data_IF_801783276610
#
_entry.id   IF_801783276610
#
_cell.length_a   1.000
_cell.length_b   1.000
_cell.length_c   1.000
_cell.angle_alpha   90.00
_cell.angle_beta   90.00
_cell.angle_gamma   90.00
#
_symmetry.space_group_name_H-M   'P 1'
#
loop_
_entity.id
_entity.type
_entity.pdbx_description
1 polymer ?
#
# COMPACT_ATOMS: atom_id res chain seq x y z
N UNK A 1 -35.07 37.09 -16.34
CA UNK A 1 -36.24 35.40 -16.23
C UNK A 1 -34.82 34.74 -16.04
N UNK A 2 -34.42 34.09 -15.20
CA UNK A 2 -33.52 33.40 -14.99
C UNK A 2 -33.78 31.80 -15.29
N UNK A 3 -32.93 30.96 -16.04
CA UNK A 3 -33.52 29.53 -16.44
C UNK A 3 -32.81 28.95 -15.55
N UNK A 4 -33.03 28.89 -14.13
CA UNK A 4 -32.49 27.79 -13.33
C UNK A 4 -32.80 26.30 -13.69
N UNK A 5 -31.31 25.99 -14.56
CA UNK A 5 -31.31 24.72 -15.30
C UNK A 5 -31.56 23.42 -13.62
N UNK A 6 -32.70 22.70 -13.30
CA UNK A 6 -32.22 21.64 -12.18
C UNK A 6 -31.35 20.62 -12.49
N UNK A 7 -30.48 20.97 -12.27
CA UNK A 7 -29.51 19.38 -12.41
C UNK A 7 -30.36 18.24 -11.52
N UNK A 8 -30.96 17.66 -12.04
CA UNK A 8 -31.21 16.64 -11.15
C UNK A 8 -30.10 15.46 -10.98
N UNK A 9 -29.51 16.11 -9.60
CA UNK A 9 -28.58 15.14 -9.13
C UNK A 9 -28.69 13.88 -9.25
N UNK A 10 -27.89 12.78 -10.26
CA UNK A 10 -28.76 11.54 -10.18
C UNK A 10 -27.77 11.17 -9.24
N UNK A 11 -28.19 10.29 -7.98
CA UNK A 11 -27.17 9.95 -7.00
C UNK A 11 -26.09 9.11 -7.30
N UNK A 12 -24.49 8.79 -7.20
CA UNK A 12 -23.83 7.70 -7.55
C UNK A 12 -24.28 6.63 -6.93
N UNK A 13 -23.92 5.62 -7.74
CA UNK A 13 -24.89 3.97 -7.24
C UNK A 13 -23.45 3.56 -6.20
N UNK A 14 -24.26 2.89 -5.08
CA UNK A 14 -22.71 2.42 -3.85
C UNK A 14 -21.19 1.83 -4.90
N UNK A 15 -21.62 1.03 -6.29
CA UNK A 15 -20.48 0.43 -6.69
C UNK A 15 -19.78 1.79 -7.27
N UNK A 16 -20.11 3.13 -7.63
CA UNK A 16 -19.45 3.84 -8.22
C UNK A 16 -18.64 5.14 -6.52
N UNK A 17 -19.86 5.25 -5.88
CA UNK A 17 -19.38 5.95 -4.58
C UNK A 17 -17.89 5.22 -4.59
N UNK A 18 -17.69 3.33 -4.38
CA UNK A 18 -16.82 2.97 -3.65
C UNK A 18 -15.29 3.22 -4.69
N UNK A 19 -15.88 2.70 -6.19
CA UNK A 19 -14.46 3.19 -6.84
C UNK A 19 -14.12 4.21 -6.44
N UNK A 20 -14.75 5.63 -6.92
CA UNK A 20 -14.44 6.62 -6.51
C UNK A 20 -13.45 6.65 -5.40
N UNK A 21 -13.83 6.50 -4.33
CA UNK A 21 -12.85 6.42 -2.72
C UNK A 21 -11.95 5.82 -3.07
N UNK A 22 -11.49 4.59 -3.38
CA UNK A 22 -10.86 3.86 -4.32
C UNK A 22 -9.64 4.61 -4.81
N UNK A 23 -10.44 4.76 -5.95
CA UNK A 23 -9.12 6.13 -6.85
C UNK A 23 -8.56 7.19 -5.97
N UNK A 24 -9.38 7.83 -5.45
CA UNK A 24 -9.17 8.86 -4.63
C UNK A 24 -8.02 8.57 -3.47
N UNK A 25 -7.88 7.49 -2.76
CA UNK A 25 -6.91 7.05 -1.88
C UNK A 25 -5.58 6.42 -2.51
N UNK A 26 -5.82 6.10 -3.70
CA UNK A 26 -4.67 5.30 -4.41
C UNK A 26 -4.04 6.60 -5.23
N UNK A 27 -4.68 7.31 -5.30
CA UNK A 27 -3.53 8.98 -5.95
C UNK A 27 -2.74 9.34 -5.23
N UNK A 28 -1.58 9.58 -6.11
CA UNK A 28 -0.29 10.39 -5.67
C UNK A 28 -0.74 11.29 -5.28
N UNK A 29 -2.11 12.30 -4.94
CA UNK A 29 -2.41 13.54 -4.12
C UNK A 29 -3.14 12.86 -2.90
N UNK A 30 -3.45 11.46 -2.49
CA UNK A 30 -3.44 11.34 -1.28
C UNK A 30 -2.25 11.42 -0.41
N UNK A 31 -2.74 12.30 1.06
CA UNK A 31 -1.46 12.63 1.35
C UNK A 31 -0.58 11.61 2.47
N UNK A 32 -0.52 10.64 1.89
CA UNK A 32 0.45 9.57 3.07
C UNK A 32 1.73 9.58 2.59
N UNK A 33 2.25 10.80 1.75
CA UNK A 33 3.76 10.73 1.78
C UNK A 33 4.57 9.49 0.76
N UNK A 34 3.78 8.46 0.39
CA UNK A 34 4.29 7.19 -0.39
C UNK A 34 5.22 7.66 -1.45
N UNK A 35 5.50 8.49 -2.25
CA UNK A 35 6.84 8.82 -2.93
C UNK A 35 8.24 8.89 -2.20
N UNK A 36 7.82 9.17 -0.77
CA UNK A 36 9.97 9.42 -0.20
C UNK A 36 9.87 8.25 -0.14
N UNK A 37 9.77 6.71 -0.21
CA UNK A 37 10.11 5.54 0.28
C UNK A 37 10.55 4.84 -1.10
N UNK A 38 11.63 4.00 -0.94
CA UNK A 38 12.08 3.05 -2.01
C UNK A 38 12.00 1.71 -1.35
N UNK A 39 11.65 1.06 0.02
CA UNK A 39 12.04 0.31 -0.17
C UNK A 39 13.27 -0.84 -0.12
N UNK A 40 14.75 0.01 0.38
CA UNK A 40 15.69 -0.89 -0.10
C UNK A 40 16.33 -0.24 -1.56
N UNK A 41 15.54 -0.06 -2.48
CA UNK A 41 15.62 0.20 -3.87
C UNK A 41 16.75 1.37 -4.06
N UNK A 42 16.91 2.28 -3.37
CA UNK A 42 18.15 3.32 -3.55
C UNK A 42 19.45 2.53 -3.24
N UNK A 43 19.29 1.58 -2.03
CA UNK A 43 20.73 1.01 -1.97
C UNK A 43 20.90 -0.20 -3.00
N UNK A 44 20.20 -0.79 -3.44
CA UNK A 44 20.07 -2.04 -4.29
C UNK A 44 20.70 -1.24 -5.61
N UNK A 45 20.18 -0.15 -6.19
CA UNK A 45 20.75 0.95 -7.44
C UNK A 45 21.82 1.21 -6.62
N UNK A 46 22.15 1.82 -5.90
CA UNK A 46 23.90 2.09 -5.34
C UNK A 46 24.63 0.84 -5.66
N UNK A 47 24.39 -0.27 -4.98
CA UNK A 47 25.14 -1.36 -5.25
C UNK A 47 25.29 -2.03 -6.49
N UNK A 48 24.71 -1.30 -7.72
CA UNK A 48 24.76 -1.55 -9.18
C UNK A 48 23.75 -3.04 -9.16
N UNK A 49 22.50 -3.63 -8.40
CA UNK A 49 22.03 -4.20 -8.45
C UNK A 49 20.56 -4.37 -9.70
N UNK A 50 20.81 -2.99 -9.65
CA UNK A 50 19.48 -2.19 -10.22
C UNK A 50 19.71 -1.12 -11.27
N UNK A 51 20.29 -1.63 -12.58
CA UNK A 51 20.71 -0.44 -13.35
C UNK A 51 19.97 0.11 -14.47
N UNK A 52 19.17 -0.87 -14.74
CA UNK A 52 17.82 -0.76 -16.36
C UNK A 52 16.68 -1.14 -15.50
N UNK A 53 15.96 -1.08 -16.70
CA UNK A 53 14.33 -0.93 -16.44
C UNK A 53 13.90 -2.58 -16.00
N UNK A 54 14.68 -3.59 -16.81
CA UNK A 54 14.42 -4.79 -16.05
C UNK A 54 14.85 -5.30 -14.84
N UNK A 55 15.98 -5.14 -14.57
CA UNK A 55 16.37 -5.01 -13.10
C UNK A 55 15.16 -4.52 -12.16
N UNK A 56 14.52 -3.02 -12.46
CA UNK A 56 13.71 -2.62 -11.50
C UNK A 56 12.16 -3.35 -11.73
N UNK A 57 11.83 -4.05 -12.93
CA UNK A 57 10.64 -5.29 -13.23
C UNK A 57 11.15 -6.00 -11.97
N UNK A 58 12.12 -6.53 -12.12
CA UNK A 58 12.72 -7.48 -11.06
C UNK A 58 12.17 -7.78 -9.93
N UNK A 59 12.84 -6.48 -9.39
CA UNK A 59 12.83 -6.07 -7.87
C UNK A 59 11.53 -5.69 -7.24
N UNK A 60 10.45 -5.27 -8.25
CA UNK A 60 9.45 -4.37 -7.78
C UNK A 60 8.52 -6.41 -7.75
N UNK A 61 8.62 -6.91 -8.72
CA UNK A 61 7.97 -8.18 -8.97
C UNK A 61 8.76 -9.52 -7.99
N UNK A 62 9.54 -8.78 -7.53
CA UNK A 62 9.84 -9.55 -5.62
C UNK A 62 9.24 -9.39 -4.92
N UNK A 63 9.46 -8.17 -4.10
CA UNK A 63 8.44 -7.05 -3.53
C UNK A 63 7.27 -7.41 -3.16
N UNK A 64 6.22 -7.71 -4.52
CA UNK A 64 4.92 -7.79 -4.46
C UNK A 64 5.11 -8.96 -3.89
N UNK A 65 5.63 -10.19 -4.54
CA UNK A 65 5.25 -11.28 -4.38
C UNK A 65 5.86 -12.18 -3.19
N UNK A 66 7.03 -11.69 -2.98
CA UNK A 66 7.89 -12.17 -1.68
C UNK A 66 8.42 -11.28 -0.73
N UNK A 67 8.34 -10.14 -0.97
CA UNK A 67 8.88 -9.24 0.06
C UNK A 67 7.61 -8.59 0.92
N UNK A 68 7.51 -6.69 0.87
CA UNK A 68 6.51 -6.53 1.76
C UNK A 68 5.05 -6.68 1.17
N UNK A 69 5.38 -6.65 -0.50
CA UNK A 69 3.89 -6.73 -1.05
C UNK A 69 2.67 -8.05 -0.55
N UNK A 70 3.64 -9.16 -0.17
CA UNK A 70 2.84 -9.95 0.05
C UNK A 70 2.58 -10.15 1.10
N UNK A 71 3.22 -10.02 2.77
CA UNK A 71 2.88 -9.55 3.77
C UNK A 71 1.46 -8.16 4.27
N UNK A 72 1.61 -7.06 3.38
CA UNK A 72 1.00 -5.76 3.70
C UNK A 72 -0.49 -6.31 2.37
N UNK A 73 -0.49 -7.13 1.17
CA UNK A 73 -1.81 -7.46 0.85
C UNK A 73 -2.61 -8.87 1.90
N UNK A 74 -1.79 -9.68 2.20
CA UNK A 74 -2.49 -10.21 3.23
C UNK A 74 -3.24 -9.82 4.45
N UNK A 75 -2.28 -8.99 5.23
CA UNK A 75 -2.57 -7.93 6.50
C UNK A 75 -3.72 -7.02 5.82
N UNK A 76 -3.99 -6.82 4.84
CA UNK A 76 -4.70 -5.57 4.31
C UNK A 76 -6.44 -6.60 4.36
N UNK A 77 -6.18 -7.76 3.44
CA UNK A 77 -7.20 -9.16 3.10
C UNK A 77 -7.76 -9.38 4.77
N UNK A 78 -6.87 -9.67 5.23
CA UNK A 78 -7.79 -10.24 6.94
C UNK A 78 -7.86 -8.69 7.56
N UNK A 79 -7.40 -7.65 7.68
CA UNK A 79 -8.35 -6.49 8.41
C UNK A 79 -9.48 -6.67 8.09
N UNK A 80 -10.11 -6.40 6.74
CA UNK A 80 -10.89 -5.94 5.60
C UNK A 80 -12.38 -6.70 6.34
N UNK A 81 -11.86 -8.20 5.67
CA UNK A 81 -12.62 -9.44 6.65
C UNK A 81 -13.20 -9.43 8.01
N UNK A 82 -12.29 -8.62 8.74
CA UNK A 82 -12.39 -8.99 10.09
C UNK A 82 -13.07 -7.77 10.69
N UNK A 83 -13.28 -6.64 9.94
CA UNK A 83 -13.67 -4.92 10.31
C UNK A 83 -14.93 -5.52 9.58
N UNK A 84 -14.91 -6.44 7.95
CA UNK A 84 -16.85 -6.61 7.84
C UNK A 84 -17.42 -7.48 8.56
N UNK A 85 -16.96 -8.80 9.14
CA UNK A 85 -17.54 -9.88 9.72
C UNK A 85 -18.18 -9.07 11.17
N UNK A 86 -17.45 -7.57 11.84
CA UNK A 86 -17.72 -7.41 13.36
C UNK A 86 -16.93 -7.98 13.91
N UNK A 87 -15.88 -8.67 13.93
CA UNK A 87 -14.65 -9.25 14.84
C UNK A 87 -13.49 -8.59 15.34
N UNK A 88 -14.15 -7.68 16.46
CA UNK A 88 -12.77 -6.46 16.67
C UNK A 88 -11.87 -7.26 16.73
N UNK A 89 -11.73 -8.32 17.78
CA UNK A 89 -10.83 -8.99 18.43
C UNK A 89 -9.92 -9.33 17.52
N UNK A 90 -10.00 -10.23 16.18
CA UNK A 90 -9.39 -10.47 15.05
C UNK A 90 -8.66 -9.36 14.35
N UNK A 91 -9.39 -7.87 14.22
CA UNK A 91 -8.81 -7.31 13.82
C UNK A 91 -8.21 -6.27 14.50
N UNK A 92 -8.02 -6.29 16.30
CA UNK A 92 -6.96 -5.61 16.75
C UNK A 92 -5.87 -6.55 16.76
N UNK A 93 -6.30 -8.36 16.26
CA UNK A 93 -5.02 -8.74 16.77
C UNK A 93 -4.20 -9.01 15.18
N UNK A 94 -4.76 -8.05 14.05
CA UNK A 94 -4.22 -8.00 12.87
C UNK A 94 -3.49 -7.32 12.93
N UNK A 95 -4.24 -5.79 13.97
CA UNK A 95 -3.25 -4.28 13.73
C UNK A 95 -2.13 -4.57 14.53
N UNK A 96 -1.96 -5.07 15.37
CA UNK A 96 -0.74 -5.84 16.47
C UNK A 96 0.46 -6.65 15.95
N UNK A 97 -0.12 -7.73 14.49
CA UNK A 97 0.77 -8.43 13.94
C UNK A 97 1.38 -7.74 13.19
N UNK A 98 0.20 -6.86 12.12
CA UNK A 98 1.07 -5.66 11.42
C UNK A 98 1.61 -4.69 11.76
N UNK A 99 1.66 -4.32 12.88
CA UNK A 99 2.85 -3.43 13.72
C UNK A 99 4.14 -4.00 14.01
N UNK A 100 4.01 -5.33 14.48
CA UNK A 100 5.14 -6.39 14.59
C UNK A 100 6.03 -6.95 13.44
N UNK A 101 5.00 -6.84 12.12
CA UNK A 101 5.78 -7.42 11.05
C UNK A 101 6.62 -6.62 10.21
N UNK A 102 7.39 -6.14 10.98
CA UNK A 102 8.37 -4.90 9.99
C UNK A 102 10.21 -6.30 9.75
N UNK A 103 10.27 -5.96 8.75
CA UNK A 103 11.99 -6.54 8.84
C UNK A 103 13.22 -5.70 9.16
N UNK A 104 13.09 -4.31 8.81
CA UNK A 104 13.51 -3.06 9.43
C UNK A 104 13.29 -2.17 9.83
N UNK A 105 14.33 -1.23 10.38
CA UNK A 105 13.68 0.06 10.91
C UNK A 105 13.13 1.17 10.36
N UNK A 106 13.47 1.20 9.10
CA UNK A 106 13.01 1.92 7.64
C UNK A 106 11.31 1.71 7.49
N UNK A 107 11.17 0.15 7.12
CA UNK A 107 10.06 -0.31 6.44
C UNK A 107 9.03 -0.26 7.64
N UNK A 108 9.39 -0.22 9.10
CA UNK A 108 8.63 -0.10 10.09
C UNK A 108 7.85 1.74 10.24
N UNK A 109 8.50 2.07 10.36
CA UNK A 109 8.67 3.58 10.13
C UNK A 109 7.44 4.06 9.07
N UNK A 110 7.77 3.50 8.04
CA UNK A 110 7.11 3.74 6.67
C UNK A 110 5.20 3.29 7.03
N UNK A 111 5.15 2.39 7.33
CA UNK A 111 4.13 1.57 7.81
C UNK A 111 3.32 2.53 8.29
N UNK A 112 4.15 2.69 9.75
CA UNK A 112 3.63 3.61 10.59
C UNK A 112 3.01 4.79 10.17
N UNK A 113 3.90 5.89 9.69
CA UNK A 113 3.82 6.46 9.01
C UNK A 113 3.09 7.27 8.54
N UNK A 114 2.58 6.19 7.01
CA UNK A 114 1.60 5.94 6.05
C UNK A 114 0.04 6.11 6.65
N UNK A 115 0.19 4.60 7.61
CA UNK A 115 -0.98 4.11 8.28
C UNK A 115 -1.67 5.42 9.06
N UNK A 116 -0.92 6.41 9.79
CA UNK A 116 -1.30 7.39 10.50
C UNK A 116 -1.25 8.33 9.72
N UNK A 117 -0.74 8.97 8.40
CA UNK A 117 -1.88 10.03 7.74
C UNK A 117 -2.67 9.36 6.62
N UNK A 118 -2.99 8.37 6.28
CA UNK A 118 -3.81 7.63 5.88
C UNK A 118 -5.50 7.98 6.91
N UNK A 119 -5.49 7.38 8.18
CA UNK A 119 -6.55 7.01 9.26
C UNK A 119 -6.80 8.48 9.13
N UNK A 120 -5.84 9.63 9.61
CA UNK A 120 -6.24 10.77 9.77
C UNK A 120 -6.68 11.71 8.86
N UNK A 121 -6.36 11.46 7.34
CA UNK A 121 -7.33 11.86 6.49
C UNK A 121 -8.51 11.08 6.10
N UNK A 122 -8.55 9.74 6.76
CA UNK A 122 -9.45 8.80 5.96
C UNK A 122 -10.35 9.37 7.13
N UNK A 123 -10.42 9.53 8.13
CA UNK A 123 -11.54 9.53 9.61
C UNK A 123 -12.11 11.43 9.35
N UNK A 124 -11.24 12.07 8.54
CA UNK A 124 -11.33 13.44 8.28
C UNK A 124 -12.49 13.86 7.42
N UNK A 125 -12.16 13.21 6.27
CA UNK A 125 -12.99 13.10 5.12
C UNK A 125 -13.98 12.02 4.85
N UNK A 126 -14.15 10.64 5.34
CA UNK A 126 -14.87 9.70 5.26
C UNK A 126 -15.32 8.91 6.47
N UNK A 127 -15.41 9.88 7.52
CA UNK A 127 -15.80 9.26 9.08
C UNK A 127 -16.73 7.81 8.75
N UNK A 128 -16.43 6.84 9.09
CA UNK A 128 -17.40 6.06 10.13
C UNK A 128 -17.33 5.47 11.36
N UNK A 129 -18.10 5.38 11.90
CA UNK A 129 -17.96 5.55 13.35
C UNK A 129 -17.29 4.17 13.85
N UNK A 130 -17.37 3.09 12.77
CA UNK A 130 -16.34 1.86 13.43
C UNK A 130 -14.95 2.03 13.17
N UNK A 131 -14.76 2.12 12.12
CA UNK A 131 -13.14 2.63 11.84
C UNK A 131 -12.33 3.51 12.61
N UNK A 132 -13.62 4.98 12.98
CA UNK A 132 -12.72 5.51 14.07
C UNK A 132 -12.63 5.17 15.28
N UNK A 133 -13.58 4.32 15.86
CA UNK A 133 -13.36 3.31 16.92
C UNK A 133 -11.87 2.09 16.98
N UNK A 134 -11.84 1.76 15.80
CA UNK A 134 -10.44 0.77 15.58
C UNK A 134 -9.82 1.70 15.72
N UNK A 135 -9.53 2.54 14.84
CA UNK A 135 -7.97 3.63 14.93
C UNK A 135 -8.01 4.28 16.39
N UNK A 136 -8.91 4.63 17.08
CA UNK A 136 -8.39 5.23 18.46
C UNK A 136 -8.00 3.94 19.44
N UNK A 137 -8.28 2.53 19.65
CA UNK A 137 -7.23 2.06 20.09
C UNK A 137 -6.30 1.37 19.84
N UNK A 138 -6.15 1.88 18.64
CA UNK A 138 -4.73 1.69 17.84
C UNK A 138 -3.48 2.89 18.00
N UNK A 139 -2.88 3.89 18.74
CA UNK A 139 -2.97 5.55 17.84
C UNK A 139 -1.28 5.35 17.46
N UNK A 140 -1.37 5.75 16.55
CA UNK A 140 -0.18 5.76 15.36
C UNK A 140 0.84 3.93 15.57
N UNK A 141 -0.39 3.07 15.45
CA UNK A 141 0.24 1.46 15.60
C UNK A 141 -0.28 0.85 14.36
N UNK A 142 -1.16 1.18 13.52
CA UNK A 142 -1.51 1.08 12.29
C UNK A 142 -0.87 0.88 11.04
N UNK A 143 -0.30 -0.08 10.76
CA UNK A 143 0.46 -0.53 9.75
C UNK A 143 -0.62 0.31 8.46
N UNK A 144 0.14 0.83 7.49
CA UNK A 144 -1.20 1.33 6.32
C UNK A 144 -1.77 0.37 5.55
N UNK A 145 -1.32 -0.78 5.36
CA UNK A 145 -2.26 -1.89 4.82
C UNK A 145 -3.24 -2.28 5.48
N UNK A 146 -3.08 -2.48 7.20
CA UNK A 146 -4.20 -2.83 7.70
C UNK A 146 -5.14 -1.54 7.99
N UNK A 147 -4.86 -0.30 8.21
CA UNK A 147 -5.77 0.83 7.92
C UNK A 147 -6.35 1.04 6.77
N UNK A 148 -5.46 0.74 5.76
CA UNK A 148 -6.38 0.39 4.09
C UNK A 148 -7.56 -0.56 4.26
N UNK A 149 -7.37 -1.79 4.42
CA UNK A 149 -8.26 -3.14 4.34
C UNK A 149 -9.34 -2.60 5.40
N UNK A 150 -9.44 -2.28 6.62
CA UNK A 150 -10.32 -2.07 7.36
C UNK A 150 -11.21 -0.99 6.79
N UNK A 151 -10.69 0.50 6.39
CA UNK A 151 -11.39 1.32 5.86
C UNK A 151 -12.24 1.02 4.74
N UNK A 152 -11.49 0.12 3.86
CA UNK A 152 -12.22 -0.31 2.33
C UNK A 152 -13.43 -1.09 2.56
N UNK A 153 -13.53 -1.63 3.80
CA UNK A 153 -14.67 -2.46 4.31
C UNK A 153 -15.64 -1.90 5.09
N UNK A 154 -16.01 -0.83 5.46
CA UNK A 154 -16.65 0.18 5.76
C UNK A 154 -17.27 1.24 4.77
N UNK A 155 -16.30 1.20 3.77
CA UNK A 155 -16.57 2.25 2.49
C UNK A 155 -17.33 1.06 1.66
N UNK A 156 -17.14 0.03 1.50
CA UNK A 156 -17.98 -0.92 0.20
C UNK A 156 -17.37 -1.07 -0.57
N UNK A 157 -16.05 -1.29 -0.43
CA UNK A 157 -14.89 -2.01 -1.27
C UNK A 157 -14.45 -2.97 -1.30
N UNK A 158 -14.80 -3.42 -2.51
CA UNK A 158 -14.45 -5.38 -2.07
C UNK A 158 -13.25 -5.27 -1.82
N UNK A 159 -12.59 -6.61 -1.05
CA UNK A 159 -11.76 -6.81 -0.81
C UNK A 159 -10.43 -7.47 -1.96
N UNK A 160 -10.62 -7.85 -2.87
CA UNK A 160 -9.95 -7.94 -4.33
C UNK A 160 -9.66 -6.70 -4.70
N UNK A 161 -10.63 -5.63 -4.92
CA UNK A 161 -10.30 -4.59 -5.70
C UNK A 161 -9.45 -3.31 -4.51
N UNK A 162 -9.57 -3.57 -3.36
CA UNK A 162 -8.64 -2.62 -2.30
C UNK A 162 -7.40 -3.36 -2.44
N UNK A 163 -7.17 -4.57 -2.63
CA UNK A 163 -5.85 -5.78 -2.37
C UNK A 163 -5.50 -5.15 -3.60
N UNK A 164 -5.82 -5.59 -4.61
CA UNK A 164 -5.53 -4.87 -6.38
C UNK A 164 -5.38 -3.88 -6.54
N UNK A 165 -5.84 -2.52 -6.30
CA UNK A 165 -5.39 -1.32 -6.31
C UNK A 165 -4.03 -0.74 -4.95
N UNK A 166 -4.06 -1.21 -3.72
CA UNK A 166 -3.05 -1.06 -2.80
C UNK A 166 -1.76 -1.37 -3.58
N UNK A 167 -1.84 -2.74 -3.74
CA UNK A 167 -0.28 -3.35 -4.68
C UNK A 167 -0.24 -2.55 -6.18
N UNK A 168 -1.11 -2.20 -6.81
CA UNK A 168 -0.96 -1.38 -7.82
C UNK A 168 -0.65 -0.53 -7.72
N UNK A 169 -0.91 0.14 -6.80
CA UNK A 169 -0.25 1.60 -5.97
C UNK A 169 1.37 1.72 -5.77
N UNK A 170 1.31 0.30 -4.60
CA UNK A 170 2.41 -0.03 -3.89
C UNK A 170 3.66 -0.31 -5.63
N UNK A 171 3.45 -0.95 -6.56
CA UNK A 171 4.23 -1.14 -7.47
C UNK A 171 4.69 0.13 -8.34
N UNK A 172 3.64 1.21 -8.54
CA UNK A 172 3.74 2.48 -9.48
C UNK A 172 4.92 3.33 -8.49
N UNK A 173 4.79 2.83 -7.03
CA UNK A 173 5.47 3.85 -6.15
C UNK A 173 6.77 3.41 -6.35
N UNK A 174 7.53 2.35 -6.14
CA UNK A 174 8.82 1.63 -6.97
C UNK A 174 9.23 2.15 -8.24
N UNK A 175 8.44 1.90 -8.84
CA UNK A 175 8.86 2.31 -10.26
C UNK A 175 8.94 3.92 -10.00
N UNK A 176 8.17 4.61 -9.87
CA UNK A 176 8.40 6.15 -9.48
C UNK A 176 9.88 6.52 -8.63
N UNK A 177 10.18 5.40 -7.72
CA UNK A 177 11.23 6.07 -6.97
C UNK A 177 12.64 5.54 -8.26
N UNK A 178 12.24 4.07 -9.14
CA UNK A 178 12.98 3.42 -9.59
C UNK A 178 13.62 4.66 -11.23
N UNK A 179 12.64 5.27 -11.54
CA UNK A 179 12.48 5.83 -12.80
C UNK A 179 13.73 7.28 -12.40
N UNK A 180 13.27 7.49 -10.82
CA UNK A 180 14.36 8.92 -9.96
C UNK A 180 15.97 8.28 -9.75
N UNK A 181 16.19 6.85 -9.98
CA UNK A 181 16.97 6.49 -9.04
C UNK A 181 18.19 5.64 -10.32
N UNK A 182 17.13 5.63 -11.53
CA UNK A 182 18.14 4.84 -12.68
C UNK A 182 17.87 5.55 -13.61
N UNK A 183 18.72 6.13 -14.70
CA UNK A 183 18.86 6.75 -15.90
C UNK A 183 17.33 6.32 -16.85
N UNK A 184 16.40 6.13 -16.78
CA UNK A 184 15.17 5.71 -17.27
C UNK A 184 14.46 6.79 -17.51
N UNK A 185 13.84 6.98 -18.89
CA UNK A 185 12.81 7.88 -19.34
C UNK A 185 11.36 7.58 -18.32
N UNK A 186 10.19 8.64 -18.61
CA UNK A 186 8.51 8.23 -17.99
C UNK A 186 8.26 7.48 -18.73
N UNK A 187 8.68 6.92 -20.08
CA UNK A 187 7.96 5.94 -21.27
C UNK A 187 8.20 4.55 -20.57
N UNK A 188 9.57 4.80 -20.25
CA UNK A 188 10.12 2.95 -19.38
C UNK A 188 9.68 2.83 -18.43
N UNK A 189 9.14 4.15 -17.35
CA UNK A 189 8.11 3.90 -16.43
C UNK A 189 7.43 3.37 -16.87
N UNK A 190 6.43 3.78 -17.62
CA UNK A 190 5.11 3.25 -17.96
C UNK A 190 5.09 2.03 -18.71
N UNK A 191 6.31 1.28 -19.36
CA UNK A 191 6.46 -0.26 -19.97
C UNK A 191 6.92 -0.87 -18.64
N UNK A 192 7.17 -0.27 -17.59
CA UNK A 192 7.23 -1.05 -16.59
C UNK A 192 6.31 -1.73 -15.20
N UNK A 193 5.37 -0.36 -15.41
CA UNK A 193 4.05 -0.57 -14.90
C UNK A 193 3.13 -1.51 -15.39
N UNK A 194 3.41 -1.10 -16.96
CA UNK A 194 2.52 -2.52 -17.55
C UNK A 194 2.79 -4.01 -17.26
N UNK A 195 4.32 -4.27 -17.86
CA UNK A 195 4.98 -5.47 -17.52
C UNK A 195 4.83 -6.10 -16.25
N UNK A 196 4.81 -5.09 -14.67
CA UNK A 196 4.55 -5.75 -13.54
C UNK A 196 2.92 -6.21 -13.16
N UNK A 197 1.51 -5.84 -14.13
CA UNK A 197 0.44 -6.41 -14.08
C UNK A 197 0.23 -7.62 -13.84
N UNK A 198 1.10 -8.33 -14.46
CA UNK A 198 0.50 -10.28 -13.81
C UNK A 198 1.24 -10.26 -12.58
N UNK A 199 2.18 -9.80 -12.18
CA UNK A 199 2.82 -9.60 -10.61
C UNK A 199 2.25 -9.24 -9.57
N UNK A 200 1.25 -8.24 -10.14
CA UNK A 200 0.43 -7.63 -9.00
C UNK A 200 -1.06 -8.22 -9.18
N UNK A 201 -1.52 -9.39 -10.59
CA UNK A 201 -2.40 -10.05 -10.22
C UNK A 201 -2.22 -11.47 -9.38
N UNK A 202 -1.04 -11.72 -9.47
CA UNK A 202 -0.44 -13.01 -8.36
C UNK A 202 -0.65 -12.67 -7.00
N UNK A 203 -0.09 -11.11 -7.02
CA UNK A 203 0.26 -11.16 -5.25
C UNK A 203 -1.08 -10.97 -4.22
N UNK A 204 -1.93 -10.26 -5.33
CA UNK A 204 -3.64 -9.92 -5.15
C UNK A 204 -4.34 -11.38 -4.84
N UNK A 205 -4.14 -12.52 -5.60
CA UNK A 205 -4.25 -13.93 -5.35
C UNK A 205 -3.89 -14.93 -4.27
N UNK A 206 -2.89 -14.44 -3.97
CA UNK A 206 -1.90 -15.04 -2.89
C UNK A 206 -2.20 -13.91 -1.20
N UNK A 207 -2.32 -12.74 -1.58
CA UNK A 207 -3.27 -12.36 -0.40
C UNK A 207 -4.62 -12.40 -0.22
N UNK A 208 -5.60 -13.01 -1.07
CA UNK A 208 -6.97 -13.41 -0.95
C UNK A 208 -7.27 -14.74 -0.29
N UNK A 209 -5.85 -15.12 -0.09
CA UNK A 209 -5.77 -17.08 -0.03
C UNK A 209 -4.76 -17.04 1.11
N UNK A 210 -3.72 -16.26 2.06
CA UNK A 210 -2.41 -16.46 2.73
C UNK A 210 -3.61 -16.61 4.15
N UNK A 211 -2.99 -17.28 4.86
CA UNK A 211 -3.68 -17.79 6.31
C UNK A 211 -2.72 -16.98 6.96
N UNK A 212 -2.86 -16.21 7.86
CA UNK A 212 -1.59 -15.58 8.77
C UNK A 212 -0.87 -16.15 9.42
N UNK A 213 -1.11 -17.26 9.82
CA UNK A 213 -0.25 -18.30 10.51
C UNK A 213 1.01 -18.47 9.70
N UNK A 214 0.92 -18.72 8.61
CA UNK A 214 1.79 -18.72 7.30
C UNK A 214 2.65 -17.83 6.58
N UNK A 215 2.28 -16.52 7.37
CA UNK A 215 2.74 -15.21 6.80
C UNK A 215 3.96 -15.26 7.19
N UNK A 216 5.00 -14.81 5.70
CA UNK A 216 6.07 -14.81 5.70
C UNK A 216 6.98 -13.93 4.56
N UNK A 217 7.96 -13.57 4.42
CA UNK A 217 9.01 -12.85 3.29
C UNK A 217 9.79 -13.76 2.79
N UNK A 218 10.35 -13.89 1.71
CA UNK A 218 11.49 -15.27 1.05
C UNK A 218 12.08 -14.46 0.09
N UNK A 219 12.60 -12.95 0.50
CA UNK A 219 13.31 -11.88 -0.62
C UNK A 219 14.23 -11.27 0.75
N UNK A 220 15.22 -12.08 0.82
CA UNK A 220 16.11 -11.42 2.05
C UNK A 220 17.44 -10.63 1.44
N UNK A 221 17.41 -10.61 -0.04
CA UNK A 221 17.83 -9.26 -0.67
C UNK A 221 17.66 -7.98 -0.53
N UNK A 222 15.89 -8.11 -0.45
CA UNK A 222 15.88 -6.45 -0.13
C UNK A 222 15.52 -6.18 1.24
N UNK A 223 15.89 -7.03 2.00
CA UNK A 223 15.64 -6.83 4.04
C UNK A 223 17.26 -5.85 4.06
N UNK A 224 18.25 -6.77 3.11
CA UNK A 224 19.91 -6.62 3.17
C UNK A 224 19.79 -4.93 2.41
N UNK A 225 19.63 -4.76 1.07
CA UNK A 225 19.42 -3.62 0.75
C UNK A 225 18.13 -2.53 1.95
N UNK A 226 17.42 -2.82 2.23
CA UNK A 226 16.50 -1.93 3.63
C UNK A 226 17.41 -1.78 4.60
N UNK A 227 18.36 -2.73 5.22
CA UNK A 227 19.28 -2.39 6.02
C UNK A 227 20.55 -1.64 5.93
N UNK A 228 20.90 -1.81 4.61
CA UNK A 228 21.96 -1.04 4.36
C UNK A 228 21.73 0.41 3.54
N UNK A 229 20.36 0.88 3.31
CA UNK A 229 19.78 2.03 3.11
C UNK A 229 19.80 3.01 4.58
N UNK A 230 19.51 2.03 5.54
CA UNK A 230 19.61 2.45 7.05
C UNK A 230 20.74 3.86 7.22
N UNK A 231 21.84 3.65 6.79
CA UNK A 231 23.72 3.70 6.85
C UNK A 231 23.70 4.81 6.20
N UNK A 232 23.28 4.60 4.89
CA UNK A 232 23.75 5.24 3.56
C UNK A 232 23.95 6.81 3.87
N UNK A 233 25.13 7.37 3.41
CA UNK A 233 25.17 8.81 3.35
C UNK A 233 24.71 9.51 3.02
N UNK A 234 24.70 9.52 1.64
CA UNK A 234 24.02 9.97 0.74
C UNK A 234 22.51 9.59 0.11
N UNK A 235 20.78 10.28 1.16
CA UNK A 235 20.01 9.33 0.38
C UNK A 235 18.79 10.46 0.37
N UNK A 236 18.22 10.02 -1.10
CA UNK A 236 17.10 10.60 -1.48
C UNK A 236 15.60 10.49 -0.88
N UNK A 237 15.89 9.42 -0.31
CA UNK A 237 14.18 8.28 -0.03
C UNK A 237 14.62 8.32 1.23
N UNK A 238 14.01 8.55 1.97
CA UNK A 238 13.45 7.70 4.02
C UNK A 238 13.70 6.12 3.69
N UNK A 239 13.74 5.19 2.98
CA UNK A 239 13.63 3.71 3.25
C UNK A 239 13.85 3.18 1.83
#
# INVERSE_FOLDING_TARGET
MAIITTITEKRASAAQQAMYRLLTWLSPAYPVGAYTYSHGLEAAVEAGSVAKRDGLIAYVSTALQRGAGRVDGALLVAAHRAMLKGDDKALDEVAELGAAWRGTAETALEAEAQGTAFTNVTIAVWPTPRFAAFAARHPRQLAHAVAFGAAAAEQGIAARDAAFGFLSAFAANLVSAGVRLVPLGQTDGQLAIAALQPAVAVATEAALTTDLTRLGTAAPMLDIFSLRHETQYTRLFRS
#
